data_IF_348864104418
#
_entry.id   IF_348864104418
#
_cell.length_a   1.000
_cell.length_b   1.000
_cell.length_c   1.000
_cell.angle_alpha   90.00
_cell.angle_beta   90.00
_cell.angle_gamma   90.00
#
_symmetry.space_group_name_H-M   'P 1'
#
loop_
_entity.id
_entity.type
_entity.pdbx_description
1 polymer ?
#
# COMPACT_ATOMS: atom_id res chain seq x y z
N UNK A 1 -14.96 5.67 16.48
CA UNK A 1 -14.69 6.54 16.94
C UNK A 1 -13.12 6.32 16.45
N UNK A 2 -12.52 7.21 16.10
CA UNK A 2 -10.78 7.22 15.66
C UNK A 2 -10.15 6.06 16.78
N UNK A 3 -9.75 5.07 16.39
CA UNK A 3 -8.69 4.56 17.53
C UNK A 3 -7.43 5.13 18.44
N UNK A 4 -7.57 5.03 19.61
CA UNK A 4 -6.62 5.89 20.50
C UNK A 4 -5.04 5.99 19.94
N UNK A 5 -5.10 4.58 19.25
CA UNK A 5 -3.60 4.54 19.05
C UNK A 5 -3.12 5.09 17.84
N UNK A 6 -4.06 6.36 17.32
CA UNK A 6 -3.76 7.57 16.40
C UNK A 6 -3.97 8.21 17.08
N UNK A 7 -4.05 9.34 17.96
CA UNK A 7 -4.16 10.38 18.02
C UNK A 7 -3.49 11.95 17.60
N UNK A 8 -3.64 13.15 17.84
CA UNK A 8 -2.94 14.15 17.36
C UNK A 8 -2.82 14.21 16.04
N UNK A 9 -1.62 14.64 16.30
CA UNK A 9 -0.71 14.76 14.73
C UNK A 9 -0.75 13.21 13.90
N UNK A 10 -0.89 12.02 14.77
CA UNK A 10 -1.32 10.96 13.79
C UNK A 10 -2.16 10.39 12.99
N UNK A 11 -3.47 11.12 13.88
CA UNK A 11 -4.74 11.09 13.11
C UNK A 11 -5.10 10.65 11.61
N UNK A 12 -4.23 11.38 10.89
CA UNK A 12 -4.07 11.21 8.58
C UNK A 12 -3.60 9.29 8.87
N UNK A 13 -3.00 8.72 9.69
CA UNK A 13 -2.14 7.81 9.81
C UNK A 13 -3.06 6.42 9.70
N UNK A 14 -4.06 6.56 10.82
CA UNK A 14 -5.01 6.25 11.08
C UNK A 14 -6.79 6.27 10.15
N UNK A 15 -6.72 6.70 10.07
CA UNK A 15 -8.22 7.12 9.40
C UNK A 15 -8.77 6.13 8.65
N UNK A 16 -8.42 5.17 8.19
CA UNK A 16 -8.79 3.73 7.31
C UNK A 16 -8.94 2.75 7.58
N UNK A 17 -8.11 2.84 9.05
CA UNK A 17 -7.95 1.38 10.32
C UNK A 17 -9.28 1.55 10.67
N UNK A 18 -10.50 0.39 10.44
CA UNK A 18 -11.92 0.58 11.02
C UNK A 18 -11.65 -0.11 12.35
N UNK A 19 -12.42 0.53 13.43
CA UNK A 19 -13.07 0.08 14.63
C UNK A 19 -13.47 -1.46 14.54
N UNK A 20 -13.66 -2.19 15.54
CA UNK A 20 -14.01 -3.52 15.66
C UNK A 20 -15.71 -3.71 15.06
N UNK A 21 -16.25 -2.23 15.91
CA UNK A 21 -17.50 -2.08 16.20
C UNK A 21 -18.24 -1.13 14.73
N UNK A 22 -17.23 -1.05 13.90
CA UNK A 22 -17.61 0.32 12.70
C UNK A 22 -18.68 -0.25 12.58
N UNK A 23 -19.74 0.02 11.75
CA UNK A 23 -21.04 -0.45 11.08
C UNK A 23 -21.01 -1.18 9.84
N UNK A 24 -19.61 -0.36 8.87
CA UNK A 24 -19.60 -0.40 7.39
C UNK A 24 -19.40 -2.23 7.11
N UNK A 25 -20.26 -2.54 6.27
CA UNK A 25 -19.88 -3.76 5.63
C UNK A 25 -18.29 -4.15 4.68
N UNK A 26 -17.26 -5.14 5.84
CA UNK A 26 -16.16 -5.31 4.86
C UNK A 26 -16.38 -6.88 4.23
N UNK A 27 -15.27 -6.74 3.06
CA UNK A 27 -15.32 -8.46 2.18
C UNK A 27 -13.54 -8.38 2.48
N UNK A 28 -13.85 -10.04 2.98
CA UNK A 28 -12.14 -10.40 3.28
C UNK A 28 -11.44 -10.05 1.58
N UNK A 29 -10.25 -10.32 1.70
CA UNK A 29 -9.19 -10.09 0.51
C UNK A 29 -9.22 -11.53 -0.34
N UNK A 30 -9.67 -12.35 0.21
CA UNK A 30 -9.57 -13.71 -0.74
C UNK A 30 -10.93 -13.82 -1.47
N UNK A 31 -11.87 -12.95 -0.83
CA UNK A 31 -13.02 -13.06 -1.59
C UNK A 31 -13.19 -11.94 -2.45
N UNK A 32 -12.07 -10.97 -2.60
CA UNK A 32 -12.47 -10.04 -3.32
C UNK A 32 -11.19 -10.01 -4.02
N UNK A 33 -10.09 -10.61 -3.89
CA UNK A 33 -9.08 -11.47 -4.96
C UNK A 33 -9.74 -12.53 -6.11
N UNK A 34 -10.96 -13.21 -5.95
CA UNK A 34 -11.28 -13.96 -6.96
C UNK A 34 -11.53 -13.36 -8.35
N UNK A 35 -11.29 -14.12 -9.16
CA UNK A 35 -11.31 -13.65 -10.88
C UNK A 35 -12.48 -12.84 -11.07
N UNK A 36 -13.67 -13.28 -10.76
CA UNK A 36 -15.01 -13.08 -10.85
C UNK A 36 -15.52 -11.65 -10.02
N UNK A 37 -15.21 -11.58 -9.00
CA UNK A 37 -15.30 -10.75 -7.90
C UNK A 37 -14.51 -9.61 -8.53
N UNK A 38 -13.05 -9.43 -8.72
CA UNK A 38 -11.97 -8.52 -9.52
C UNK A 38 -12.83 -8.11 -10.56
N UNK A 39 -13.54 -8.50 -11.63
CA UNK A 39 -14.23 -8.19 -12.95
C UNK A 39 -15.27 -7.22 -11.96
N UNK A 40 -15.98 -7.80 -11.70
CA UNK A 40 -17.60 -7.55 -11.28
C UNK A 40 -16.98 -5.99 -10.58
N UNK A 41 -15.39 -6.03 -9.61
CA UNK A 41 -15.61 -4.52 -8.91
C UNK A 41 -14.93 -3.24 -10.04
N UNK A 42 -13.90 -3.45 -10.68
CA UNK A 42 -13.40 -3.19 -11.60
C UNK A 42 -14.31 -2.44 -12.80
N UNK A 43 -15.31 -3.50 -13.60
CA UNK A 43 -16.34 -3.03 -14.13
C UNK A 43 -17.12 -1.80 -13.41
N UNK A 44 -17.45 -2.01 -12.34
CA UNK A 44 -18.41 -1.36 -11.35
C UNK A 44 -17.64 0.40 -11.18
N UNK A 45 -16.32 0.14 -10.57
CA UNK A 45 -15.71 1.52 -10.68
C UNK A 45 -15.15 1.91 -12.08
N UNK A 46 -14.86 1.40 -13.42
CA UNK A 46 -14.31 2.05 -14.22
C UNK A 46 -15.15 1.64 -15.48
N UNK A 47 -15.83 0.83 -15.40
CA UNK A 47 -16.88 0.82 -16.52
C UNK A 47 -16.67 -0.28 -17.74
N UNK A 48 -17.69 -0.39 -18.69
CA UNK A 48 -16.79 -1.93 -19.25
C UNK A 48 -16.32 -1.21 -20.77
N UNK A 49 -16.38 0.17 -21.35
CA UNK A 49 -15.62 0.60 -21.93
C UNK A 49 -13.77 0.20 -21.83
N UNK A 50 -13.38 0.73 -20.55
CA UNK A 50 -11.99 0.60 -20.42
C UNK A 50 -11.48 -0.75 -20.15
N UNK A 51 -12.16 -1.53 -19.71
CA UNK A 51 -11.83 -2.91 -18.93
C UNK A 51 -11.32 -3.82 -20.28
N UNK A 52 -11.59 -3.88 -21.83
CA UNK A 52 -11.19 -4.62 -22.28
C UNK A 52 -9.49 -4.47 -23.17
N UNK A 53 -9.38 -3.23 -22.86
CA UNK A 53 -8.21 -2.45 -23.63
C UNK A 53 -7.06 -1.80 -22.83
N UNK A 54 -7.55 -1.54 -21.29
CA UNK A 54 -7.12 -0.79 -20.03
C UNK A 54 -6.81 -1.89 -18.97
N UNK A 55 -6.96 -3.20 -19.18
CA UNK A 55 -7.22 -4.08 -17.60
C UNK A 55 -5.65 -3.87 -16.87
N UNK A 56 -4.95 -3.73 -16.98
CA UNK A 56 -3.42 -3.38 -16.38
C UNK A 56 -3.61 -2.44 -15.76
N UNK A 57 -3.84 -1.00 -16.07
CA UNK A 57 -3.75 0.55 -15.68
C UNK A 57 -4.96 -0.13 -14.69
N UNK A 58 -6.05 -0.23 -15.03
CA UNK A 58 -7.04 -0.33 -13.85
C UNK A 58 -7.07 -0.83 -12.66
N UNK A 59 -6.27 -2.15 -12.66
CA UNK A 59 -5.60 -3.05 -11.60
C UNK A 59 -4.40 -1.92 -10.83
N UNK A 60 -3.63 -1.96 -11.83
CA UNK A 60 -2.67 -0.81 -10.63
C UNK A 60 -3.32 -0.03 -9.98
N UNK A 61 -4.36 0.91 -10.62
CA UNK A 61 -4.95 2.08 -10.00
C UNK A 61 -5.99 1.16 -8.54
N UNK A 62 -6.72 0.41 -8.67
CA UNK A 62 -7.24 -0.06 -7.97
C UNK A 62 -6.44 -0.99 -6.67
N UNK A 63 -5.35 -1.23 -6.70
CA UNK A 63 -4.47 -1.50 -5.99
C UNK A 63 -3.92 -0.42 -5.46
N UNK A 64 -3.49 0.56 -6.03
CA UNK A 64 -3.16 1.51 -4.86
C UNK A 64 -4.48 2.30 -3.99
N UNK A 65 -5.34 2.20 -4.40
CA UNK A 65 -6.40 2.39 -3.57
C UNK A 65 -6.34 1.73 -2.37
N UNK A 66 -6.19 0.26 -1.84
CA UNK A 66 -5.57 -0.58 -1.25
C UNK A 66 -4.60 -0.19 -0.38
N UNK A 67 -3.62 -0.07 -1.23
CA UNK A 67 -2.31 0.22 -0.13
C UNK A 67 -2.64 1.51 0.25
N UNK A 68 -2.97 2.58 -0.55
CA UNK A 68 -3.74 3.55 0.73
C UNK A 68 -4.43 3.27 2.07
N UNK A 69 -5.25 2.43 1.92
CA UNK A 69 -5.80 1.51 3.45
C UNK A 69 -4.94 1.27 4.41
N UNK A 70 -3.97 0.19 3.55
CA UNK A 70 -3.19 -0.49 4.69
C UNK A 70 -2.29 -0.35 5.58
N UNK A 71 -1.24 0.31 4.82
CA UNK A 71 0.02 0.20 4.53
C UNK A 71 0.31 1.87 5.81
N UNK A 72 -0.47 3.35 5.51
CA UNK A 72 -0.23 3.75 6.81
C UNK A 72 -0.58 3.51 8.18
N UNK A 73 -1.38 2.96 9.01
CA UNK A 73 -1.89 2.55 10.05
C UNK A 73 -0.59 1.13 10.43
N UNK A 74 -0.69 0.11 9.60
CA UNK A 74 0.23 -0.47 10.06
C UNK A 74 1.66 0.08 9.95
N UNK A 75 2.32 0.58 8.91
CA UNK A 75 3.66 1.10 9.29
C UNK A 75 3.82 2.22 10.11
N UNK A 76 2.74 2.80 10.78
CA UNK A 76 2.99 3.85 11.93
C UNK A 76 2.47 2.83 13.13
N UNK A 77 2.11 2.07 13.24
CA UNK A 77 1.44 1.51 14.58
C UNK A 77 2.71 0.54 14.85
N UNK A 78 3.67 -0.03 13.90
CA UNK A 78 4.82 -0.54 14.32
C UNK A 78 5.93 0.14 14.46
N UNK A 79 6.45 1.40 13.90
CA UNK A 79 6.84 2.01 14.02
C UNK A 79 6.69 3.12 15.88
N UNK A 80 5.59 3.33 15.54
CA UNK A 80 5.58 4.43 16.66
C UNK A 80 5.26 3.82 18.03
N UNK A 81 4.17 2.59 17.76
CA UNK A 81 4.07 2.05 19.18
C UNK A 81 4.35 0.71 19.39
N UNK A 82 5.27 -0.31 18.46
CA UNK A 82 5.72 -0.92 18.90
C UNK A 82 4.70 -2.29 18.52
N UNK A 83 2.99 -1.84 17.70
CA UNK A 83 2.11 -2.58 17.90
C UNK A 83 2.33 -3.34 15.90
N UNK A 84 1.89 -4.49 16.61
CA UNK A 84 1.20 -5.56 14.53
C UNK A 84 0.39 -6.49 15.30
N UNK A 85 0.10 -6.80 13.83
CA UNK A 85 -1.40 -7.32 13.56
C UNK A 85 -1.14 -8.48 12.82
N UNK A 86 -1.67 -9.58 12.75
CA UNK A 86 -1.91 -10.43 11.86
C UNK A 86 -2.41 -10.60 10.49
N UNK A 87 -1.70 -10.32 9.39
CA UNK A 87 -1.73 -9.83 8.21
C UNK A 87 -1.74 -10.28 6.86
N UNK A 88 -2.26 -11.75 7.30
CA UNK A 88 -2.71 -12.58 6.86
C UNK A 88 -3.80 -12.17 5.58
N UNK A 89 -3.99 -12.84 4.55
CA UNK A 89 -5.37 -12.05 3.71
C UNK A 89 -6.74 -12.21 4.42
N UNK A 90 -6.76 -13.67 4.96
CA UNK A 90 -7.75 -13.94 5.66
C UNK A 90 -8.33 -13.16 6.94
N UNK A 91 -7.01 -12.22 7.47
CA UNK A 91 -7.13 -11.27 8.93
C UNK A 91 -7.66 -10.02 8.21
N UNK A 92 -7.90 -9.90 7.49
CA UNK A 92 -7.99 -7.93 6.34
C UNK A 92 -8.88 -8.48 5.95
N UNK A 93 -10.45 -7.77 6.64
CA UNK A 93 -11.55 -7.64 5.75
C UNK A 93 -10.99 -5.61 5.25
N UNK A 94 -11.93 -5.41 3.95
CA UNK A 94 -11.73 -4.00 2.99
C UNK A 94 -13.13 -3.89 3.04
N UNK A 95 -13.47 -2.30 3.56
CA UNK A 95 -14.76 -1.54 3.04
C UNK A 95 -14.32 -1.08 1.85
N UNK A 96 -15.75 -0.75 0.87
CA UNK A 96 -15.94 -0.62 -0.49
C UNK A 96 -16.73 0.43 -0.56
N UNK A 97 -16.58 1.74 -0.98
CA UNK A 97 -17.64 2.74 -1.44
C UNK A 97 -18.42 2.44 -2.06
N UNK A 98 -19.90 2.60 -2.88
CA UNK A 98 -20.85 2.64 -3.15
C UNK A 98 -19.93 1.95 -5.21
N UNK A 99 -18.62 2.71 -5.42
CA UNK A 99 -18.63 2.12 -6.52
C UNK A 99 -17.42 1.14 -6.87
N UNK A 100 -17.03 0.33 -5.41
CA UNK A 100 -16.73 -0.93 -5.65
C UNK A 100 -14.69 -0.28 -5.24
N UNK A 101 -14.51 0.96 -4.85
CA UNK A 101 -13.26 1.75 -4.12
C UNK A 101 -13.08 1.55 -2.93
N UNK A 102 -11.97 0.76 -2.25
CA UNK A 102 -11.04 0.96 -0.90
C UNK A 102 -11.39 2.13 -0.20
N UNK A 103 -12.20 1.95 0.64
CA UNK A 103 -12.41 2.84 1.63
C UNK A 103 -11.94 2.40 3.16
N UNK A 104 -11.41 1.61 3.56
CA UNK A 104 -10.97 1.48 4.81
C UNK A 104 -10.45 -0.50 4.96
N UNK A 105 -10.31 -0.35 6.27
CA UNK A 105 -9.86 -2.37 6.52
C UNK A 105 -10.27 -2.10 7.78
N UNK A 106 -10.80 -3.71 7.92
CA UNK A 106 -10.84 -4.00 9.51
C UNK A 106 -9.86 -4.95 9.73
N UNK A 107 -9.33 -5.16 10.77
CA UNK A 107 -8.05 -6.05 10.91
C UNK A 107 -8.99 -6.86 11.96
N UNK A 108 -8.80 -8.54 11.52
CA UNK A 108 -10.23 -9.05 12.18
C UNK A 108 -9.43 -9.25 14.12
N UNK A 109 -7.59 -10.06 13.91
CA UNK A 109 -6.97 -10.14 14.63
C UNK A 109 -6.80 -9.15 16.04
N UNK A 110 -7.78 -7.69 16.10
CA UNK A 110 -7.33 -7.05 17.11
C UNK A 110 -6.92 -7.37 18.41
N UNK A 111 -6.85 -8.73 19.03
CA UNK A 111 -6.53 -9.10 20.11
C UNK A 111 -4.72 -9.82 20.49
N UNK A 112 -4.81 -10.15 18.75
CA UNK A 112 -3.47 -10.70 18.89
C UNK A 112 -2.14 -9.56 18.60
N UNK A 113 -2.88 -8.39 19.57
CA UNK A 113 -1.44 -7.80 18.84
C UNK A 113 0.36 -7.86 20.20
N UNK A 114 0.92 -8.37 19.70
CA UNK A 114 2.28 -8.75 20.05
C UNK A 114 2.99 -6.95 19.74
N UNK A 115 3.63 -6.83 21.15
CA UNK A 115 4.50 -5.48 21.38
C UNK A 115 5.77 -5.95 20.83
N UNK A 116 6.29 -7.19 20.65
CA UNK A 116 7.79 -7.84 20.76
C UNK A 116 8.10 -6.66 19.36
N UNK A 117 9.34 -6.31 18.65
CA UNK A 117 9.81 -5.64 17.71
C UNK A 117 10.99 -5.83 17.19
N UNK A 118 10.89 -6.98 16.49
CA UNK A 118 12.23 -7.63 15.89
C UNK A 118 13.24 -6.41 15.51
N UNK A 119 14.46 -6.44 15.75
CA UNK A 119 15.55 -5.46 15.66
C UNK A 119 15.48 -5.61 13.90
N UNK A 120 15.29 -6.28 13.27
CA UNK A 120 15.56 -6.88 11.91
C UNK A 120 14.27 -5.82 11.13
N UNK A 121 14.59 -4.74 9.98
CA UNK A 121 12.97 -4.52 9.62
C UNK A 121 12.34 -5.61 8.84
N UNK A 122 12.95 -6.37 8.27
CA UNK A 122 12.20 -7.63 7.48
C UNK A 122 11.48 -8.29 7.83
N UNK A 123 11.89 -8.96 8.89
CA UNK A 123 10.92 -9.84 10.19
C UNK A 123 10.28 -8.71 10.98
N UNK A 124 10.23 -7.60 11.47
CA UNK A 124 9.51 -6.56 11.90
C UNK A 124 8.38 -6.18 11.11
N UNK A 125 8.52 -6.22 9.50
CA UNK A 125 7.31 -5.68 8.27
C UNK A 125 6.80 -7.17 7.90
N UNK A 126 7.31 -8.55 8.25
CA UNK A 126 6.83 -9.73 7.93
C UNK A 126 5.64 -9.72 7.42
N UNK A 127 4.47 -9.44 8.55
CA UNK A 127 3.32 -9.25 8.31
C UNK A 127 2.80 -8.83 6.83
N UNK A 128 3.28 -7.70 6.83
CA UNK A 128 2.82 -6.93 5.67
C UNK A 128 3.81 -7.09 4.51
N UNK A 129 4.69 -7.53 4.59
CA UNK A 129 5.51 -7.71 3.26
C UNK A 129 4.85 -9.29 2.61
N UNK A 130 5.17 -10.05 3.26
CA UNK A 130 5.42 -11.50 2.94
C UNK A 130 3.64 -12.77 2.91
N UNK A 131 3.14 -11.45 4.29
CA UNK A 131 1.55 -12.32 4.58
C UNK A 131 0.59 -11.68 3.90
N UNK A 132 0.77 -10.42 3.62
CA UNK A 132 0.10 -9.33 2.73
C UNK A 132 0.41 -8.87 1.56
N UNK A 133 1.00 -8.31 1.27
CA UNK A 133 1.33 -7.62 0.16
C UNK A 133 1.95 -8.29 -0.91
N UNK A 134 2.72 -9.35 -0.96
CA UNK A 134 3.41 -10.16 -1.87
C UNK A 134 2.08 -11.31 -1.98
N UNK A 135 1.17 -12.04 -1.56
CA UNK A 135 0.24 -12.75 -2.08
C UNK A 135 -0.88 -12.00 -2.87
N UNK A 136 -1.29 -10.12 -2.11
CA UNK A 136 -1.81 -9.22 -2.92
C UNK A 136 -1.42 -9.19 -4.54
N UNK A 137 -0.41 -8.64 -4.32
CA UNK A 137 0.24 -8.45 -5.35
C UNK A 137 0.54 -9.47 -6.41
N UNK A 138 0.71 -10.60 -6.01
CA UNK A 138 0.36 -12.07 -7.32
C UNK A 138 -0.60 -12.51 -7.45
N UNK A 139 -1.94 -11.92 -6.78
CA UNK A 139 -3.07 -12.52 -7.29
C UNK A 139 -3.35 -11.25 -8.39
N UNK A 140 -3.16 -9.76 -8.16
CA UNK A 140 -3.56 -8.93 -8.80
C UNK A 140 -2.64 -8.85 -10.60
N UNK A 141 -1.29 -9.22 -9.96
CA UNK A 141 -0.35 -9.35 -11.23
C UNK A 141 -1.01 -10.30 -12.27
N UNK A 142 -1.39 -11.72 -11.93
CA UNK A 142 -2.23 -12.71 -12.53
C UNK A 142 -3.51 -11.84 -13.05
N UNK A 143 -4.37 -11.97 -12.34
CA UNK A 143 -5.22 -11.38 -12.82
C UNK A 143 -5.15 -9.99 -14.12
N UNK A 144 -4.24 -9.05 -13.36
CA UNK A 144 -4.70 -7.91 -14.85
C UNK A 144 -3.72 -7.96 -15.37
N UNK A 145 -2.66 -8.67 -15.88
CA UNK A 145 -1.40 -9.32 -16.29
C UNK A 145 -0.72 -8.01 -16.93
N UNK A 146 -0.34 -7.91 -15.62
CA UNK A 146 1.26 -6.68 -15.30
C UNK A 146 1.85 -7.32 -14.50
N UNK A 147 3.32 -6.78 -14.65
CA UNK A 147 4.32 -7.04 -13.96
C UNK A 147 4.16 -6.47 -12.35
N UNK A 148 4.70 -7.53 -11.39
CA UNK A 148 4.18 -6.99 -10.16
C UNK A 148 5.63 -5.96 -9.54
N UNK A 149 6.21 -5.30 -10.51
CA UNK A 149 7.29 -4.56 -10.11
C UNK A 149 6.33 -3.23 -10.29
N UNK A 150 5.58 -3.30 -11.06
CA UNK A 150 4.15 -2.07 -11.29
C UNK A 150 3.25 -1.55 -9.93
N UNK A 151 3.09 -2.52 -9.32
CA UNK A 151 2.48 -2.79 -8.11
C UNK A 151 3.11 -2.42 -6.88
N UNK A 152 4.28 -3.09 -6.94
CA UNK A 152 5.66 -2.75 -5.55
C UNK A 152 6.13 -1.36 -5.66
N UNK A 153 6.00 -0.80 -6.80
CA UNK A 153 6.30 0.61 -7.26
C UNK A 153 5.49 1.28 -6.15
N UNK A 154 4.11 0.79 -6.57
CA UNK A 154 2.84 2.17 -6.46
C UNK A 154 3.00 1.70 -4.35
N UNK A 155 3.06 0.30 -3.99
CA UNK A 155 3.13 0.41 -2.30
C UNK A 155 4.55 1.30 -2.31
N UNK A 156 5.49 0.79 -2.17
CA UNK A 156 6.87 1.76 -2.07
C UNK A 156 6.67 3.09 -2.33
N UNK A 157 6.28 3.42 -3.39
CA UNK A 157 5.65 5.11 -3.55
C UNK A 157 4.91 5.57 -2.54
N UNK A 158 3.91 4.78 -1.69
CA UNK A 158 3.01 4.87 -0.76
C UNK A 158 3.56 5.01 0.66
N UNK A 159 4.06 3.84 1.06
CA UNK A 159 4.94 3.46 2.36
C UNK A 159 6.46 4.87 2.44
N UNK A 160 7.00 5.49 1.46
CA UNK A 160 7.89 6.54 1.68
C UNK A 160 7.34 7.67 1.50
N UNK A 161 6.46 8.25 0.96
CA UNK A 161 5.76 9.37 1.42
C UNK A 161 4.63 8.75 2.93
N UNK A 162 4.19 8.03 3.64
CA UNK A 162 3.84 7.94 4.73
C UNK A 162 5.33 7.88 5.82
N UNK A 163 6.45 7.55 5.59
CA UNK A 163 7.78 7.89 6.01
C UNK A 163 7.89 9.29 6.24
N UNK A 164 7.98 9.77 4.88
CA UNK A 164 8.08 11.79 4.98
C UNK A 164 7.55 12.34 5.90
N UNK A 165 6.30 11.96 5.68
CA UNK A 165 5.22 13.12 6.67
C UNK A 165 5.06 12.40 8.34
N UNK A 166 5.51 11.42 8.42
CA UNK A 166 5.60 10.67 9.46
C UNK A 166 7.15 11.08 10.19
N UNK A 167 8.21 11.71 9.47
CA UNK A 167 9.29 12.12 10.01
C UNK A 167 8.94 13.77 10.54
N UNK A 168 7.97 14.39 9.61
CA UNK A 168 7.53 15.58 10.32
C UNK A 168 6.94 15.72 11.30
N UNK A 169 6.16 14.68 12.19
CA UNK A 169 5.00 14.79 13.06
C UNK A 169 5.73 13.88 14.01
N UNK A 170 6.56 12.88 13.73
CA UNK A 170 6.34 12.24 15.00
C UNK A 170 8.53 12.27 15.13
N UNK A 171 8.88 11.64 16.69
CA UNK A 171 10.12 11.64 16.91
C UNK A 171 10.77 10.01 16.85
N UNK A 172 9.83 8.96 16.64
CA UNK A 172 10.05 7.83 16.18
C UNK A 172 11.08 7.46 15.20
N UNK A 173 11.78 7.00 15.96
CA UNK A 173 12.97 6.11 14.71
C UNK A 173 12.36 5.09 13.78
N UNK A 174 12.42 6.07 12.09
CA UNK A 174 12.42 5.32 11.04
C UNK A 174 13.46 4.62 10.63
N UNK A 175 14.44 4.07 10.83
CA UNK A 175 15.28 3.57 10.74
C UNK A 175 14.42 1.93 10.06
N UNK A 176 13.70 1.35 10.56
CA UNK A 176 13.46 0.15 9.77
C UNK A 176 12.56 0.19 9.00
N UNK A 177 11.79 1.32 8.76
CA UNK A 177 10.83 1.99 7.23
C UNK A 177 11.65 2.20 6.33
N UNK A 178 12.69 3.21 6.37
CA UNK A 178 13.73 3.15 5.24
C UNK A 178 14.27 2.17 5.13
N UNK A 179 15.23 1.37 5.82
CA UNK A 179 15.52 0.03 5.47
C UNK A 179 14.91 -0.88 4.47
N UNK A 180 13.22 -0.78 4.58
CA UNK A 180 12.48 -1.49 3.23
C UNK A 180 13.02 -0.87 2.31
N UNK A 181 13.20 0.82 1.86
CA UNK A 181 13.76 1.34 0.55
C UNK A 181 15.15 1.29 0.27
N UNK A 182 15.93 1.23 1.04
CA UNK A 182 17.34 1.21 0.99
C UNK A 182 17.99 -0.31 0.67
N UNK A 183 17.73 -1.13 1.22
CA UNK A 183 18.05 -2.88 1.43
C UNK A 183 17.90 -3.23 0.19
N UNK A 184 19.51 -3.41 -0.37
CA UNK A 184 19.01 -4.20 -2.20
C UNK A 184 18.44 -5.81 -1.89
N UNK A 185 18.91 -6.40 -0.64
CA UNK A 185 18.36 -8.04 -0.16
C UNK A 185 18.15 -7.60 1.09
N UNK A 186 16.91 -8.83 1.37
CA UNK A 186 16.23 -9.07 2.29
C UNK A 186 17.50 -10.43 2.86
N UNK A 187 17.06 -10.54 4.59
CA UNK A 187 18.30 -11.53 5.59
C UNK A 187 18.06 -12.65 4.75
N UNK A 188 17.12 -13.29 4.35
CA UNK A 188 16.89 -14.48 3.67
C UNK A 188 17.78 -14.45 2.19
N UNK A 189 18.65 -13.29 1.52
CA UNK A 189 18.91 -13.35 0.14
C UNK A 189 18.32 -13.21 -1.02
N UNK A 190 16.71 -13.22 -0.57
CA UNK A 190 15.87 -12.82 -1.95
C UNK A 190 15.83 -11.40 -2.06
N UNK A 191 15.95 -10.76 -3.41
CA UNK A 191 15.59 -9.54 -3.90
C UNK A 191 14.98 -8.85 -2.91
N UNK A 192 14.99 -7.73 -2.20
CA UNK A 192 13.76 -6.57 -2.21
C UNK A 192 12.98 -6.18 -3.09
N UNK A 193 11.67 -6.42 -3.12
CA UNK A 193 11.00 -5.98 -3.90
C UNK A 193 10.54 -4.26 -3.87
N UNK A 194 10.78 -3.82 -2.87
CA UNK A 194 10.93 -2.02 -2.35
C UNK A 194 12.07 -1.40 -2.88
N UNK A 195 13.18 -2.35 -2.75
CA UNK A 195 14.32 -1.38 -3.03
C UNK A 195 14.42 -0.15 -3.96
N UNK A 196 14.62 0.75 -3.51
CA UNK A 196 14.40 2.18 -4.35
C UNK A 196 13.49 2.23 -5.19
N UNK A 197 11.97 1.46 -4.94
CA UNK A 197 10.54 1.78 -5.28
C UNK A 197 10.76 3.69 -5.84
N UNK A 198 11.19 4.37 -5.01
CA UNK A 198 11.15 5.71 -4.96
C UNK A 198 12.76 6.58 -4.94
N UNK A 199 12.75 7.87 -6.13
CA UNK A 199 14.21 8.02 -6.39
C UNK A 199 14.35 9.47 -5.97
N UNK A 200 15.21 10.08 -5.67
CA UNK A 200 14.97 11.78 -5.39
C UNK A 200 16.42 11.95 -7.13
N UNK A 201 15.46 12.51 -8.30
CA UNK A 201 16.52 12.76 -9.33
C UNK A 201 17.04 14.62 -9.32
N UNK A 202 17.84 14.57 -8.88
CA UNK A 202 18.45 16.09 -9.36
C UNK A 202 17.95 17.12 -10.61
N UNK A 203 17.33 18.06 -10.13
CA UNK A 203 16.95 18.90 -10.73
C UNK A 203 18.19 19.95 -11.20
N UNK A 204 17.56 20.64 -12.39
CA UNK A 204 18.75 22.06 -13.05
C UNK A 204 18.33 23.03 -12.05
N UNK A 205 19.22 23.72 -12.13
CA UNK A 205 19.35 25.02 -11.33
C UNK A 205 18.91 25.09 -10.01
N UNK A 206 19.35 24.19 -9.28
CA UNK A 206 19.27 23.83 -7.65
C UNK A 206 18.25 24.10 -7.48
N UNK A 207 17.01 23.08 -7.89
CA UNK A 207 15.36 23.28 -7.74
C UNK A 207 15.98 21.71 -6.62
N UNK A 208 14.43 21.39 -6.15
CA UNK A 208 14.43 20.47 -5.02
C UNK A 208 14.58 19.19 -5.83
N UNK A 209 15.22 17.84 -5.67
CA UNK A 209 15.44 17.07 -6.29
C UNK A 209 14.15 16.48 -6.76
N UNK A 210 13.81 16.35 -7.82
CA UNK A 210 12.09 15.64 -8.05
C UNK A 210 12.23 14.23 -7.62
N UNK A 211 11.31 14.15 -6.59
CA UNK A 211 10.56 12.29 -6.18
C UNK A 211 10.40 11.96 -7.79
N UNK A 212 10.77 10.78 -7.75
CA UNK A 212 10.35 9.94 -9.23
C UNK A 212 10.55 8.29 -8.77
N UNK A 213 9.35 7.79 -9.22
CA UNK A 213 9.09 6.00 -8.96
C UNK A 213 10.25 5.39 -9.70
N UNK A 214 10.67 3.92 -9.50
CA UNK A 214 11.47 3.47 -10.19
C UNK A 214 10.57 2.93 -11.54
N UNK A 215 9.40 2.22 -11.38
CA UNK A 215 8.63 1.91 -12.30
C UNK A 215 7.38 2.49 -12.58
N UNK A 216 6.74 2.65 -13.85
CA UNK A 216 5.92 3.59 -14.13
C UNK A 216 4.24 3.01 -13.89
N UNK A 217 3.55 3.43 -12.98
CA UNK A 217 2.48 2.68 -12.36
C UNK A 217 1.13 2.83 -13.40
N UNK A 218 1.44 2.86 -14.51
CA UNK A 218 0.51 3.16 -15.52
C UNK A 218 -0.81 4.26 -16.24
N UNK A 219 -0.53 4.46 -15.26
CA UNK A 219 -1.76 5.86 -15.18
C UNK A 219 -1.74 6.44 -16.47
N UNK A 220 -1.18 6.98 -16.89
CA UNK A 220 -1.21 7.99 -18.05
C UNK A 220 -1.82 7.41 -19.04
N UNK A 221 -2.13 5.47 -19.44
CA UNK A 221 -2.86 5.62 -20.14
C UNK A 221 -4.11 5.67 -20.41
N UNK A 222 -4.46 6.51 -18.89
CA UNK A 222 -5.98 6.13 -19.24
C UNK A 222 -6.19 7.72 -18.54
N UNK A 223 -6.65 8.53 -20.03
CA UNK A 223 -6.83 10.52 -19.82
C UNK A 223 -7.27 10.57 -18.79
N UNK A 224 -8.88 10.42 -18.06
CA UNK A 224 -9.36 10.80 -16.99
C UNK A 224 -8.55 10.65 -15.68
N UNK A 225 -7.88 9.68 -15.65
CA UNK A 225 -6.69 9.35 -14.65
C UNK A 225 -5.25 10.22 -14.57
N UNK A 226 -4.85 10.60 -15.92
CA UNK A 226 -3.45 11.68 -16.12
C UNK A 226 -2.22 10.33 -15.33
N UNK A 227 -1.41 11.35 -16.00
CA UNK A 227 0.10 11.21 -15.17
C UNK A 227 0.18 11.50 -14.02
N UNK A 228 0.63 10.72 -13.13
CA UNK A 228 0.65 10.59 -12.04
C UNK A 228 2.19 11.78 -11.81
N UNK A 229 2.09 12.29 -10.77
CA UNK A 229 3.19 13.61 -10.29
C UNK A 229 5.00 12.74 -9.89
N UNK A 230 4.44 11.65 -9.54
CA UNK A 230 6.20 10.46 -9.72
C UNK A 230 6.68 9.95 -10.62
N UNK A 231 5.57 9.94 -11.66
CA UNK A 231 6.17 9.46 -12.69
C UNK A 231 7.44 9.29 -13.54
N UNK A 232 8.18 8.24 -14.04
CA UNK A 232 9.44 8.20 -14.34
C UNK A 232 9.45 8.27 -15.74
N UNK A 233 8.43 8.56 -16.60
CA UNK A 233 8.39 8.56 -18.23
C UNK A 233 9.01 9.87 -18.37
N UNK A 234 9.44 10.25 -19.07
CA UNK A 234 9.77 11.73 -20.17
C UNK A 234 8.46 12.25 -20.14
N UNK A 235 8.18 13.75 -19.87
CA UNK A 235 7.46 14.70 -20.29
C UNK A 235 6.98 14.49 -20.97
#
# INVERSE_FOLDING_TARGET
>A
MSSPLFAGALAPFGRTLLAADDPRPVVALPELLQPARLNQLLLSVYGPQLMPSQLPVLVSQWAKFYFMQIIPPVLVASLVQGLHWPLTLDQVGVALDERGVPCGVRLVGQGEVWRDVPVDPFQRFAGLLDDNLQPFITALSAYGELPGAVLWSSAGDYLEGCLTRLAECSAASLAAGIALLTEKRRPDGRTNPLFQAVRYVAQAQGAEPRRQRRVCCLSHRVEWVGRCEHCPLPE
#
